data_IF_799294156683
#
_entry.id   IF_799294156683
#
_cell.length_a   1.000
_cell.length_b   1.000
_cell.length_c   1.000
_cell.angle_alpha   90.00
_cell.angle_beta   90.00
_cell.angle_gamma   90.00
#
_symmetry.space_group_name_H-M   'P 1'
#
loop_
_entity.id
_entity.type
_entity.pdbx_description
1 polymer ?
#
# COMPACT_ATOMS: atom_id res chain seq x y z
N UNK A 1 -25.93 7.10 63.97
CA UNK A 1 -24.64 7.03 63.73
C UNK A 1 -24.40 6.31 62.36
N UNK A 2 -24.53 6.95 60.84
CA UNK A 2 -24.59 8.73 60.57
C UNK A 2 -22.55 8.72 60.64
N UNK A 3 -22.47 8.82 59.15
CA UNK A 3 -21.37 8.80 59.49
C UNK A 3 -20.55 9.11 57.60
N UNK A 4 -20.91 10.18 56.67
CA UNK A 4 -20.04 10.24 55.23
C UNK A 4 -19.55 11.32 55.53
N UNK A 5 -18.42 10.75 54.16
CA UNK A 5 -17.83 12.82 53.99
C UNK A 5 -16.51 11.78 52.98
N UNK A 6 -16.59 12.23 51.77
CA UNK A 6 -15.41 12.73 50.65
C UNK A 6 -15.76 14.43 50.29
N UNK A 7 -14.58 15.02 50.06
CA UNK A 7 -14.00 14.39 48.65
C UNK A 7 -12.55 15.33 48.53
N UNK A 8 -11.81 15.13 47.37
CA UNK A 8 -10.72 16.05 46.89
C UNK A 8 -9.67 15.32 46.37
N UNK A 9 -9.47 14.70 45.32
CA UNK A 9 -8.87 15.52 43.64
C UNK A 9 -7.48 16.10 43.89
N UNK A 10 -6.29 15.45 42.99
CA UNK A 10 -6.24 16.15 42.01
C UNK A 10 -5.33 15.43 40.90
N UNK A 11 -5.68 15.78 39.17
CA UNK A 11 -4.88 15.61 38.22
C UNK A 11 -4.00 16.42 38.02
N UNK A 12 -2.71 16.37 37.28
CA UNK A 12 -2.68 15.97 35.97
C UNK A 12 -1.62 14.90 35.37
N UNK A 13 -1.36 15.02 34.14
CA UNK A 13 -1.69 16.11 32.83
C UNK A 13 -2.11 15.14 31.77
N UNK A 14 -2.63 15.34 31.00
CA UNK A 14 -3.36 14.66 29.63
C UNK A 14 -2.58 15.00 28.58
N UNK A 15 -2.14 14.57 27.59
CA UNK A 15 -1.44 15.45 25.77
C UNK A 15 -2.66 15.34 25.25
N UNK A 16 -3.18 16.08 24.37
CA UNK A 16 -4.26 15.63 23.48
C UNK A 16 -3.57 16.14 22.35
N UNK A 17 -4.05 14.81 21.11
CA UNK A 17 -3.34 14.79 19.50
C UNK A 17 -4.75 15.68 19.19
N UNK A 18 -4.15 17.41 18.45
CA UNK A 18 -5.17 18.12 17.48
C UNK A 18 -5.20 17.59 16.59
N UNK A 19 -6.71 17.14 16.34
CA UNK A 19 -7.34 17.79 15.14
C UNK A 19 -6.63 18.07 13.86
N UNK A 20 -7.20 17.08 12.43
CA UNK A 20 -7.42 17.65 11.00
C UNK A 20 -8.82 17.83 10.94
N UNK A 21 -9.32 19.08 10.35
CA UNK A 21 -9.82 19.54 9.57
C UNK A 21 -10.38 20.53 8.67
N UNK A 22 -10.43 21.01 7.65
CA UNK A 22 -11.03 21.83 6.60
C UNK A 22 -10.11 23.78 7.05
N UNK A 23 -9.16 23.48 5.55
CA UNK A 23 -8.79 25.21 5.02
C UNK A 23 -10.21 25.34 4.14
N UNK A 24 -11.00 26.27 4.81
CA UNK A 24 -11.58 27.23 3.18
C UNK A 24 -11.25 29.17 4.28
N UNK A 25 -10.91 29.92 3.26
CA UNK A 25 -11.08 31.15 3.63
C UNK A 25 -11.97 31.68 4.36
N UNK A 26 -11.45 32.91 5.13
CA UNK A 26 -12.27 34.39 5.41
C UNK A 26 -11.25 34.87 6.07
N UNK A 27 -11.22 36.62 5.54
CA UNK A 27 -10.15 37.23 6.45
C UNK A 27 -10.77 38.09 7.51
N UNK A 28 -10.49 38.63 8.91
CA UNK A 28 -11.04 39.16 9.60
C UNK A 28 -9.79 39.65 10.68
N UNK A 29 -9.43 40.71 10.48
CA UNK A 29 -7.92 41.65 11.45
C UNK A 29 -9.20 41.98 12.62
N UNK A 30 -8.81 42.14 13.86
CA UNK A 30 -9.48 42.93 14.81
C UNK A 30 -8.47 43.16 15.58
N UNK A 31 -8.71 44.90 16.06
CA UNK A 31 -7.71 45.67 16.49
C UNK A 31 -8.39 45.43 18.50
N UNK A 32 -7.05 45.91 19.39
CA UNK A 32 -7.43 45.94 20.78
C UNK A 32 -5.85 45.43 21.28
N UNK A 33 -4.72 46.37 21.88
CA UNK A 33 -4.84 47.73 22.71
C UNK A 33 -4.87 47.52 23.85
N UNK A 34 -3.85 46.91 24.91
CA UNK A 34 -3.57 48.30 25.47
C UNK A 34 -2.49 47.20 26.52
N UNK A 35 -1.40 47.50 27.36
CA UNK A 35 -0.84 49.15 27.67
C UNK A 35 0.52 48.83 28.40
N UNK A 36 1.18 50.28 27.93
CA UNK A 36 2.44 51.10 28.38
C UNK A 36 3.08 50.51 29.96
N UNK A 37 4.43 50.72 29.82
CA UNK A 37 5.36 51.92 31.40
C UNK A 37 6.60 51.60 30.90
N UNK A 38 7.38 53.16 31.13
CA UNK A 38 8.63 53.36 30.68
C UNK A 38 8.76 53.95 31.93
N UNK A 39 10.25 55.08 32.24
CA UNK A 39 11.40 55.32 31.22
C UNK A 39 12.33 55.27 31.88
N UNK A 40 14.05 55.48 31.28
CA UNK A 40 14.86 55.55 31.68
C UNK A 40 16.45 56.73 30.91
N UNK A 41 16.73 57.40 30.08
CA UNK A 41 17.26 58.12 29.67
C UNK A 41 18.92 57.86 29.09
N UNK A 42 19.50 58.36 28.44
CA UNK A 42 19.46 59.66 27.70
C UNK A 42 20.28 59.91 26.65
N UNK A 43 19.98 60.66 25.18
CA UNK A 43 20.61 60.38 23.83
C UNK A 43 22.05 61.98 23.76
N UNK A 44 22.89 62.03 22.99
CA UNK A 44 22.89 62.59 21.93
C UNK A 44 23.25 62.45 20.87
N UNK A 45 22.99 63.02 19.21
CA UNK A 45 23.47 63.44 18.20
C UNK A 45 22.76 62.94 17.16
N UNK A 46 21.96 63.94 16.36
CA UNK A 46 21.95 63.60 14.87
C UNK A 46 22.73 64.31 13.55
N UNK A 47 22.82 63.99 12.49
CA UNK A 47 21.85 64.90 11.78
C UNK A 47 21.50 63.48 10.46
N UNK A 48 21.14 63.83 9.75
CA UNK A 48 19.56 63.43 8.26
C UNK A 48 20.40 63.42 7.09
N UNK A 49 20.97 62.59 6.61
CA UNK A 49 20.91 62.68 5.20
C UNK A 49 20.83 61.30 4.43
N UNK A 50 19.83 61.54 3.41
CA UNK A 50 19.12 60.50 2.57
C UNK A 50 19.68 60.04 1.96
N UNK A 51 19.49 58.60 1.64
CA UNK A 51 20.16 57.18 -0.16
C UNK A 51 18.92 56.57 0.11
N UNK A 52 18.06 56.75 -1.08
CA UNK A 52 17.21 55.35 -1.18
C UNK A 52 18.14 54.11 -1.09
N UNK A 53 18.71 53.46 -1.04
CA UNK A 53 19.37 51.75 -0.81
C UNK A 53 17.81 51.14 -1.26
N UNK A 54 18.41 50.76 -2.64
CA UNK A 54 16.94 49.40 -2.98
C UNK A 54 17.38 48.50 -2.28
N UNK A 55 15.89 48.01 -1.06
CA UNK A 55 16.02 46.68 -0.55
C UNK A 55 16.06 45.49 -2.00
N UNK A 56 17.02 44.77 -1.37
CA UNK A 56 17.00 43.62 -2.31
C UNK A 56 15.73 42.69 -1.66
N UNK A 57 15.40 41.91 -3.03
CA UNK A 57 13.66 41.02 -2.60
C UNK A 57 14.23 40.09 -2.06
N UNK A 58 13.68 39.71 -0.59
CA UNK A 58 13.87 38.33 -0.24
C UNK A 58 14.30 37.02 -1.16
N UNK A 59 15.29 36.42 -0.21
CA UNK A 59 15.80 35.57 -1.16
C UNK A 59 15.17 34.34 -1.28
N UNK A 60 15.03 34.14 -2.64
CA UNK A 60 13.84 33.09 -3.38
C UNK A 60 14.32 31.79 -2.76
N UNK A 61 13.85 31.50 -2.05
CA UNK A 61 13.96 30.14 -1.42
C UNK A 61 13.26 28.98 -2.88
N UNK A 62 14.47 29.32 -3.63
CA UNK A 62 14.71 28.37 -4.98
C UNK A 62 14.25 26.47 -4.32
N UNK A 63 13.20 26.39 -4.49
CA UNK A 63 12.84 24.71 -4.44
C UNK A 63 14.22 23.91 -5.39
N UNK A 64 14.54 22.77 -4.68
CA UNK A 64 15.58 22.20 -5.68
C UNK A 64 15.00 21.63 -6.73
N UNK A 65 15.01 22.48 -7.95
CA UNK A 65 14.53 22.51 -9.30
C UNK A 65 16.08 21.55 -10.09
N UNK A 66 15.74 20.27 -9.29
CA UNK A 66 16.47 18.80 -10.18
C UNK A 66 15.27 17.62 -9.92
N UNK A 67 15.33 16.92 -10.91
CA UNK A 67 14.54 15.94 -11.04
C UNK A 67 15.36 15.19 -9.62
N UNK A 68 14.57 14.11 -9.00
CA UNK A 68 15.36 13.61 -7.78
C UNK A 68 16.04 12.21 -8.67
N UNK A 69 17.42 12.06 -8.73
CA UNK A 69 18.58 11.73 -9.32
C UNK A 69 18.01 10.14 -9.24
N UNK A 70 18.18 9.41 -10.63
CA UNK A 70 17.80 7.84 -10.22
C UNK A 70 18.97 6.91 -9.28
N UNK A 71 19.95 7.65 -8.90
CA UNK A 71 21.10 6.70 -8.31
C UNK A 71 20.62 6.91 -6.69
N UNK A 72 19.79 7.20 -6.32
CA UNK A 72 19.88 6.82 -5.08
C UNK A 72 18.39 5.89 -4.06
N UNK A 73 17.83 5.32 -5.25
CA UNK A 73 17.06 4.23 -5.21
C UNK A 73 17.75 2.85 -5.22
N UNK A 74 17.59 1.71 -4.14
CA UNK A 74 18.68 0.74 -4.25
C UNK A 74 17.95 -0.49 -5.26
N UNK A 75 17.15 -0.50 -5.95
CA UNK A 75 16.51 -1.15 -6.72
C UNK A 75 17.42 -1.04 -8.21
N UNK A 76 18.96 -0.74 -8.35
CA UNK A 76 19.75 -0.63 -9.67
C UNK A 76 20.25 -1.89 -9.78
N UNK A 77 19.93 -2.84 -9.29
CA UNK A 77 21.05 -3.78 -9.39
C UNK A 77 20.24 -5.30 -9.68
N UNK A 78 18.87 -5.89 -9.88
CA UNK A 78 18.22 -6.10 -10.82
C UNK A 78 16.30 -6.33 -11.16
N UNK A 79 16.12 -5.82 -12.12
CA UNK A 79 15.49 -5.25 -12.79
C UNK A 79 13.71 -5.75 -13.01
N UNK A 80 14.06 -7.23 -12.92
CA UNK A 80 12.90 -7.95 -13.39
C UNK A 80 11.78 -8.21 -11.52
N UNK A 81 11.16 -7.94 -11.67
CA UNK A 81 9.90 -7.93 -10.15
C UNK A 81 9.27 -9.47 -10.54
N UNK A 82 8.14 -9.71 -12.06
CA UNK A 82 7.61 -10.56 -12.59
C UNK A 82 8.43 -11.53 -13.01
N UNK A 83 9.31 -11.33 -14.00
CA UNK A 83 9.70 -12.40 -14.97
C UNK A 83 11.13 -12.89 -14.37
N UNK A 84 11.10 -14.58 -13.90
CA UNK A 84 12.51 -14.98 -13.45
C UNK A 84 12.68 -15.18 -15.70
N UNK A 85 14.18 -15.63 -15.81
CA UNK A 85 14.81 -15.95 -16.66
C UNK A 85 14.13 -16.86 -17.35
N UNK A 86 12.84 -16.43 -18.56
CA UNK A 86 12.20 -17.60 -19.16
C UNK A 86 12.41 -17.92 -20.38
N UNK A 87 12.08 -19.38 -21.18
CA UNK A 87 12.01 -19.34 -22.70
C UNK A 87 11.63 -18.00 -23.43
N UNK A 88 10.45 -17.46 -23.16
CA UNK A 88 9.61 -16.41 -23.48
C UNK A 88 10.34 -14.85 -23.68
N UNK A 89 11.23 -14.88 -22.80
CA UNK A 89 12.37 -13.71 -23.11
C UNK A 89 13.17 -13.75 -23.85
N UNK A 90 13.52 -15.22 -24.36
CA UNK A 90 14.32 -15.29 -25.83
C UNK A 90 13.45 -15.21 -26.94
N UNK A 91 12.32 -15.21 -26.72
CA UNK A 91 11.45 -14.55 -28.16
C UNK A 91 11.65 -13.13 -28.30
N UNK A 92 11.46 -12.73 -26.69
CA UNK A 92 11.40 -10.94 -26.84
C UNK A 92 12.64 -11.09 -27.37
N UNK A 93 13.80 -11.65 -27.19
CA UNK A 93 15.23 -11.01 -27.81
C UNK A 93 14.97 -11.45 -29.26
N UNK A 94 14.61 -12.48 -30.10
CA UNK A 94 14.43 -12.54 -31.37
C UNK A 94 13.70 -11.43 -31.84
N UNK A 95 12.67 -11.02 -31.39
CA UNK A 95 11.76 -9.78 -31.62
C UNK A 95 12.74 -8.39 -31.79
N UNK A 96 13.57 -8.66 -30.61
CA UNK A 96 14.02 -7.08 -30.15
C UNK A 96 15.93 -7.47 -31.39
N UNK A 97 16.03 -8.62 -31.79
CA UNK A 97 17.58 -8.32 -32.87
C UNK A 97 16.84 -8.06 -33.80
N UNK A 98 15.73 -8.27 -34.60
CA UNK A 98 15.04 -7.66 -36.11
C UNK A 98 14.75 -6.30 -35.50
N UNK A 99 14.65 -5.51 -34.77
CA UNK A 99 14.65 -4.08 -34.36
C UNK A 99 15.54 -3.24 -35.10
N UNK A 100 15.54 -2.62 -35.55
CA UNK A 100 16.20 -0.94 -36.39
C UNK A 100 16.86 -0.79 -34.72
N UNK A 101 18.59 -0.37 -34.82
CA UNK A 101 18.99 -0.17 -33.85
C UNK A 101 18.71 1.31 -33.34
N UNK A 102 18.47 1.93 -32.23
CA UNK A 102 18.46 3.54 -32.11
C UNK A 102 17.78 3.04 -30.60
N UNK A 103 17.54 4.50 -29.99
CA UNK A 103 16.44 4.76 -28.52
C UNK A 103 15.54 4.73 -28.53
N UNK A 104 15.34 3.51 -27.34
CA UNK A 104 13.82 3.83 -26.85
C UNK A 104 12.87 4.87 -26.94
N UNK A 105 11.95 4.90 -27.05
CA UNK A 105 10.90 6.27 -26.39
C UNK A 105 10.86 6.05 -25.10
N UNK A 106 10.64 7.29 -24.20
CA UNK A 106 10.84 7.09 -22.73
C UNK A 106 9.68 7.10 -22.53
N UNK A 107 9.16 5.96 -21.53
CA UNK A 107 7.60 5.66 -21.12
C UNK A 107 7.06 6.95 -20.08
N UNK A 108 5.87 7.38 -20.93
CA UNK A 108 5.00 8.16 -20.82
C UNK A 108 4.63 7.91 -18.78
N UNK A 109 4.41 8.89 -18.34
CA UNK A 109 3.59 8.96 -16.92
C UNK A 109 2.27 8.13 -17.30
N UNK A 110 1.41 8.47 -18.29
CA UNK A 110 -0.05 8.73 -18.59
C UNK A 110 0.03 6.69 -18.56
N UNK A 111 0.56 5.66 -19.22
CA UNK A 111 0.56 4.42 -19.49
C UNK A 111 0.48 3.64 -17.53
N UNK A 112 1.36 3.83 -17.03
CA UNK A 112 1.35 3.33 -15.87
C UNK A 112 0.05 3.84 -14.91
N UNK A 113 0.04 4.95 -14.67
CA UNK A 113 -1.30 5.67 -14.53
C UNK A 113 -2.82 5.14 -15.04
N UNK A 114 -2.77 5.41 -15.93
CA UNK A 114 -4.11 4.22 -16.56
C UNK A 114 -4.41 3.23 -16.21
N UNK A 115 -3.12 2.36 -16.41
CA UNK A 115 -2.96 0.70 -16.04
C UNK A 115 -3.63 0.28 -14.43
N UNK A 116 -3.11 1.09 -13.44
CA UNK A 116 -3.21 1.42 -12.57
C UNK A 116 -4.43 1.74 -12.09
N UNK A 117 -5.40 2.73 -12.62
CA UNK A 117 -6.10 3.17 -12.06
C UNK A 117 -7.52 1.57 -12.76
N UNK A 118 -6.91 1.52 -14.15
CA UNK A 118 -7.96 0.16 -14.62
C UNK A 118 -8.09 -1.25 -13.96
N UNK A 119 -6.90 -1.21 -13.06
CA UNK A 119 -6.68 -2.92 -12.45
C UNK A 119 -7.37 -2.65 -10.96
N UNK A 120 -7.42 -1.29 -10.31
CA UNK A 120 -8.21 -0.75 -9.55
C UNK A 120 -9.69 -0.88 -9.59
N UNK A 121 -10.05 -0.71 -10.57
CA UNK A 121 -11.45 -0.35 -11.19
C UNK A 121 -12.08 -1.82 -11.34
N UNK A 122 -11.48 -2.78 -11.89
CA UNK A 122 -11.67 -4.47 -12.39
C UNK A 122 -11.71 -4.50 -11.24
N UNK A 123 -10.83 -4.80 -10.22
CA UNK A 123 -10.98 -5.29 -8.46
C UNK A 123 -11.73 -4.93 -8.15
N UNK A 124 -12.33 -3.47 -7.98
CA UNK A 124 -13.59 -3.18 -7.19
C UNK A 124 -15.16 -3.61 -7.97
N UNK A 125 -15.20 -3.67 -9.39
CA UNK A 125 -16.56 -4.35 -10.41
C UNK A 125 -16.62 -5.49 -10.20
N UNK A 126 -15.18 -6.77 -10.08
CA UNK A 126 -15.61 -8.03 -9.76
C UNK A 126 -15.19 -8.20 -8.35
N UNK A 127 -15.61 -7.10 -7.43
CA UNK A 127 -15.88 -7.70 -6.30
C UNK A 127 -14.25 -8.78 -5.73
N UNK A 128 -13.01 -8.48 -5.85
CA UNK A 128 -12.22 -9.42 -5.77
C UNK A 128 -11.71 -9.30 -4.64
N UNK A 129 -11.70 -10.59 -3.74
CA UNK A 129 -11.05 -10.75 -2.45
C UNK A 129 -9.60 -10.35 -2.45
N UNK A 130 -8.91 -9.89 -1.13
CA UNK A 130 -7.94 -8.97 -0.61
C UNK A 130 -6.31 -9.62 -1.38
N UNK A 131 -6.59 -11.00 -1.23
CA UNK A 131 -5.32 -11.64 -1.93
C UNK A 131 -5.41 -11.65 -3.13
N UNK A 132 -6.18 -12.02 -3.79
CA UNK A 132 -6.56 -12.05 -5.08
C UNK A 132 -5.94 -10.88 -6.13
N UNK A 133 -7.21 -10.04 -5.52
CA UNK A 133 -6.79 -8.49 -5.98
C UNK A 133 -5.37 -7.85 -5.71
N UNK A 134 -4.29 -8.49 -4.90
CA UNK A 134 -2.91 -8.17 -4.83
C UNK A 134 -2.29 -8.65 -5.69
N UNK A 135 -2.42 -9.53 -6.10
CA UNK A 135 -1.69 -10.78 -7.31
C UNK A 135 -1.96 -10.22 -8.63
N UNK A 136 -3.33 -9.65 -8.63
CA UNK A 136 -3.64 -8.73 -9.97
C UNK A 136 -3.27 -7.80 -10.31
N UNK A 137 -2.53 -6.66 -9.31
CA UNK A 137 -1.96 -5.34 -9.06
C UNK A 137 -0.46 -5.70 -9.34
N UNK A 138 -0.14 -7.46 -8.46
CA UNK A 138 1.41 -7.09 -8.69
C UNK A 138 1.83 -7.65 -10.24
N UNK A 139 1.03 -8.72 -10.44
CA UNK A 139 1.09 -9.58 -11.94
C UNK A 139 1.42 -8.54 -13.15
N UNK A 140 0.66 -7.71 -12.71
CA UNK A 140 -0.03 -6.25 -13.97
C UNK A 140 0.80 -5.22 -14.12
N UNK A 141 1.05 -4.70 -12.88
CA UNK A 141 2.35 -3.67 -12.59
C UNK A 141 3.68 -4.08 -12.58
N UNK A 142 4.00 -5.53 -12.22
CA UNK A 142 5.44 -5.77 -12.57
C UNK A 142 5.83 -6.08 -13.90
N UNK A 143 4.81 -6.47 -14.69
CA UNK A 143 4.81 -6.79 -16.23
C UNK A 143 4.72 -5.78 -16.92
N UNK A 144 4.02 -4.92 -16.36
CA UNK A 144 4.04 -3.15 -17.26
C UNK A 144 5.45 -2.58 -16.91
N UNK A 145 6.02 -2.81 -15.66
CA UNK A 145 7.39 -2.04 -15.49
C UNK A 145 8.92 -3.12 -16.23
N UNK A 146 8.15 -3.96 -16.15
CA UNK A 146 9.67 -5.24 -16.95
C UNK A 146 9.69 -4.84 -18.43
N UNK A 147 8.33 -4.69 -18.94
CA UNK A 147 8.18 -4.17 -20.50
C UNK A 147 8.86 -3.29 -20.61
N UNK A 148 8.61 -2.08 -19.87
CA UNK A 148 9.26 -0.58 -20.37
C UNK A 148 10.48 -0.51 -19.92
N UNK A 149 11.47 -1.65 -19.01
CA UNK A 149 12.44 -1.31 -18.67
C UNK A 149 13.17 -2.24 -19.76
N UNK A 150 12.78 -3.20 -19.98
CA UNK A 150 13.41 -4.44 -21.48
C UNK A 150 13.54 -3.31 -22.77
N UNK A 151 12.38 -2.17 -23.34
CA UNK A 151 12.25 -1.15 -24.23
C UNK A 151 13.51 -0.51 -24.01
N UNK A 152 13.40 0.24 -22.54
CA UNK A 152 14.79 1.22 -22.44
C UNK A 152 15.92 0.21 -22.40
N UNK A 153 16.36 -0.86 -22.09
CA UNK A 153 17.50 -1.40 -22.40
C UNK A 153 18.37 -2.10 -23.31
N UNK A 154 17.27 -2.10 -23.99
CA UNK A 154 17.32 -2.90 -25.55
C UNK A 154 18.65 -2.69 -26.77
N UNK A 155 18.18 -1.28 -26.29
CA UNK A 155 18.93 -0.89 -27.78
C UNK A 155 18.83 -0.53 -29.00
N UNK A 156 17.06 -0.68 -29.24
CA UNK A 156 16.39 -0.71 -30.34
C UNK A 156 15.16 0.51 -30.76
N UNK A 157 15.50 1.15 -31.66
CA UNK A 157 14.03 1.20 -31.86
C UNK A 157 13.10 1.19 -31.23
N UNK A 158 12.40 1.02 -30.04
CA UNK A 158 10.87 0.45 -29.37
C UNK A 158 10.17 1.46 -28.63
N UNK A 159 8.56 1.41 -29.22
CA UNK A 159 7.78 2.64 -27.99
C UNK A 159 8.10 1.80 -26.75
N UNK A 160 8.01 2.22 -25.56
CA UNK A 160 7.98 2.00 -24.39
C UNK A 160 6.36 2.06 -24.18
N UNK A 161 5.80 3.04 -24.19
CA UNK A 161 4.10 3.22 -24.30
C UNK A 161 3.67 2.08 -24.67
N UNK A 162 3.72 1.80 -26.01
CA UNK A 162 3.27 0.59 -26.55
C UNK A 162 3.41 -0.80 -25.76
N UNK A 163 4.96 -1.16 -25.53
CA UNK A 163 5.24 -2.18 -25.03
C UNK A 163 4.41 -2.70 -23.67
N UNK A 164 4.65 -1.35 -23.04
CA UNK A 164 3.84 -1.10 -21.66
C UNK A 164 2.74 -1.80 -21.29
N UNK A 165 2.10 -1.17 -22.44
CA UNK A 165 0.73 -1.01 -22.81
C UNK A 165 -0.06 -2.35 -23.02
N UNK A 166 0.69 -2.98 -23.69
CA UNK A 166 0.19 -4.42 -24.62
C UNK A 166 0.31 -5.11 -23.66
N UNK A 167 1.63 -5.09 -23.01
CA UNK A 167 1.82 -6.10 -21.75
C UNK A 167 1.07 -6.17 -20.69
N UNK A 168 0.28 -4.89 -19.96
CA UNK A 168 -0.09 -5.03 -18.85
C UNK A 168 -2.30 -5.38 -19.40
N UNK A 169 -2.02 -4.96 -20.87
CA UNK A 169 -3.74 -4.97 -21.00
C UNK A 169 -3.41 -6.45 -21.34
N UNK A 170 -2.75 -7.26 -21.57
CA UNK A 170 -3.38 -9.00 -22.00
C UNK A 170 -2.66 -9.46 -20.15
N UNK A 171 -2.38 -9.41 -19.93
CA UNK A 171 -2.53 -9.59 -18.09
C UNK A 171 -3.41 -9.69 -17.49
N UNK A 172 -4.30 -8.17 -17.86
CA UNK A 172 -5.60 -8.19 -17.35
C UNK A 172 -7.05 -8.63 -18.23
N UNK A 173 -6.67 -8.88 -19.67
CA UNK A 173 -7.36 -9.53 -20.43
C UNK A 173 -7.90 -11.31 -20.06
N UNK A 174 -6.31 -11.55 -19.77
CA UNK A 174 -6.14 -13.29 -19.75
C UNK A 174 -6.94 -13.49 -18.08
N UNK A 175 -6.30 -12.41 -16.77
CA UNK A 175 -7.01 -12.59 -15.41
C UNK A 175 -8.63 -11.61 -15.48
N UNK A 176 -8.90 -11.40 -16.74
CA UNK A 176 -10.41 -10.67 -16.22
C UNK A 176 -10.87 -11.34 -18.09
N UNK A 177 -11.51 -12.73 -18.37
CA UNK A 177 -12.27 -12.64 -19.42
C UNK A 177 -13.08 -12.03 -20.45
N UNK A 178 -14.23 -11.70 -19.43
CA UNK A 178 -15.19 -11.06 -19.14
C UNK A 178 -14.97 -9.80 -19.59
N UNK A 179 -13.84 -9.08 -19.04
CA UNK A 179 -13.40 -7.55 -19.60
C UNK A 179 -12.61 -7.47 -21.12
N UNK A 180 -12.30 -8.66 -21.53
CA UNK A 180 -11.52 -8.72 -22.76
C UNK A 180 -11.66 -7.76 -23.82
N UNK A 181 -12.56 -8.24 -24.08
CA UNK A 181 -13.18 -6.84 -25.46
C UNK A 181 -13.15 -5.89 -25.26
N UNK A 182 -13.49 -5.08 -24.13
CA UNK A 182 -13.43 -4.08 -23.73
C UNK A 182 -11.87 -3.45 -23.72
N UNK A 183 -11.03 -4.50 -23.09
CA UNK A 183 -9.42 -3.86 -22.42
C UNK A 183 -8.96 -3.77 -24.23
N UNK A 184 -9.44 -4.70 -25.00
CA UNK A 184 -8.64 -4.63 -26.38
C UNK A 184 -8.70 -3.93 -26.65
N UNK A 185 -10.46 -2.72 -27.24
CA UNK A 185 -10.57 -1.57 -27.62
C UNK A 185 -9.46 -0.26 -26.82
N UNK A 186 -9.70 -0.30 -25.59
CA UNK A 186 -9.26 0.57 -24.81
C UNK A 186 -7.71 0.67 -25.44
N UNK A 187 -7.27 -0.59 -25.07
CA UNK A 187 -5.52 -0.93 -25.57
C UNK A 187 -5.73 0.42 -27.11
N UNK A 188 -6.34 -0.53 -28.00
CA UNK A 188 -6.09 0.32 -29.65
C UNK A 188 -6.18 1.48 -29.45
N UNK A 189 -7.52 1.93 -28.89
CA UNK A 189 -7.82 3.66 -28.85
C UNK A 189 -6.62 3.88 -28.05
N UNK A 190 -5.66 3.69 -27.47
CA UNK A 190 -4.87 4.23 -26.58
C UNK A 190 -3.55 4.57 -27.19
N UNK A 191 -3.43 3.50 -28.33
CA UNK A 191 -1.63 3.71 -28.22
C UNK A 191 -1.47 4.43 -29.31
N UNK A 192 -0.12 4.95 -30.17
CA UNK A 192 0.19 5.86 -31.03
C UNK A 192 0.35 5.10 -32.42
N UNK A 193 0.23 6.51 -33.20
CA UNK A 193 0.35 5.95 -35.08
C UNK A 193 1.85 5.88 -34.89
N UNK A 194 2.39 4.85 -35.47
CA UNK A 194 3.67 4.56 -35.21
C UNK A 194 4.03 3.97 -36.31
N UNK A 195 5.81 4.11 -37.01
CA UNK A 195 6.70 3.64 -37.71
C UNK A 195 6.18 2.01 -37.57
N UNK A 196 5.78 1.05 -38.67
CA UNK A 196 5.28 0.05 -38.49
C UNK A 196 6.21 -1.38 -38.25
N UNK A 197 7.89 -0.82 -38.47
CA UNK A 197 8.65 -1.65 -37.83
C UNK A 197 8.88 -1.38 -36.26
N UNK A 198 8.73 -0.20 -35.78
CA UNK A 198 8.85 0.07 -34.32
C UNK A 198 7.57 -0.34 -33.62
N UNK A 199 5.89 -0.09 -34.43
CA UNK A 199 5.10 -0.97 -33.47
C UNK A 199 5.23 -2.48 -33.58
N UNK A 200 5.46 -2.73 -34.59
CA UNK A 200 5.29 -4.70 -34.40
C UNK A 200 6.69 -5.20 -33.48
N UNK A 201 7.66 -4.54 -33.67
CA UNK A 201 8.82 -4.62 -32.40
C UNK A 201 8.21 -4.36 -31.06
N UNK A 202 7.68 -3.34 -30.50
CA UNK A 202 6.94 -2.56 -29.34
C UNK A 202 5.91 -3.58 -28.75
N UNK A 203 5.13 -3.76 -29.78
CA UNK A 203 4.04 -5.23 -29.49
C UNK A 203 4.28 -6.68 -29.25
N UNK A 204 5.58 -6.55 -30.14
CA UNK A 204 5.77 -8.02 -29.50
C UNK A 204 6.65 -8.34 -28.64
N UNK A 205 7.28 -6.93 -28.00
CA UNK A 205 8.02 -7.01 -27.19
C UNK A 205 6.93 -6.94 -25.79
N UNK A 206 5.87 -6.43 -25.81
CA UNK A 206 4.79 -5.91 -24.98
C UNK A 206 4.29 -7.45 -24.72
N UNK A 207 3.73 -8.59 -25.71
CA UNK A 207 3.42 -9.97 -25.77
C UNK A 207 4.02 -10.78 -25.40
N UNK A 208 5.76 -10.86 -25.40
CA UNK A 208 6.75 -11.75 -24.81
C UNK A 208 6.48 -11.81 -23.01
N UNK A 209 6.46 -10.38 -22.87
CA UNK A 209 6.51 -9.67 -21.39
C UNK A 209 5.51 -10.57 -20.69
N UNK A 210 4.07 -10.52 -21.10
CA UNK A 210 2.82 -10.38 -21.01
C UNK A 210 2.36 -12.18 -20.91
N UNK A 211 3.32 -12.98 -21.78
CA UNK A 211 2.82 -14.25 -21.94
C UNK A 211 3.78 -14.79 -21.07
N UNK A 212 5.21 -14.10 -20.41
CA UNK A 212 6.21 -14.88 -20.21
C UNK A 212 5.55 -14.82 -18.01
N UNK A 213 4.90 -13.52 -17.76
CA UNK A 213 3.66 -13.21 -16.71
C UNK A 213 3.27 -14.11 -16.51
N UNK A 214 2.10 -14.48 -17.45
CA UNK A 214 1.20 -15.67 -17.71
C UNK A 214 1.69 -17.02 -17.53
N UNK A 215 2.85 -17.33 -17.85
CA UNK A 215 3.63 -18.65 -18.10
C UNK A 215 4.13 -18.70 -16.18
N UNK A 216 3.95 -17.99 -15.59
CA UNK A 216 4.47 -17.95 -14.03
C UNK A 216 2.92 -17.98 -13.74
N UNK A 217 2.47 -17.05 -14.00
CA UNK A 217 0.55 -16.82 -12.98
C UNK A 217 0.01 -18.12 -13.45
N UNK A 218 0.24 -19.27 -14.11
CA UNK A 218 -0.05 -20.36 -14.73
C UNK A 218 0.61 -21.54 -13.67
N UNK A 219 1.27 -21.23 -12.71
CA UNK A 219 2.03 -22.21 -12.04
C UNK A 219 2.25 -21.71 -10.72
N UNK A 220 2.08 -20.55 -10.32
CA UNK A 220 2.39 -20.11 -9.01
C UNK A 220 1.15 -20.42 -7.78
N UNK A 221 0.37 -21.16 -8.67
CA UNK A 221 -0.53 -22.20 -7.51
C UNK A 221 -2.38 -21.68 -7.12
N UNK A 222 -1.86 -19.94 -7.29
CA UNK A 222 -2.54 -19.25 -7.31
C UNK A 222 -4.40 -19.41 -7.96
N UNK A 223 -4.72 -20.53 -8.74
CA UNK A 223 -5.16 -21.07 -9.32
C UNK A 223 -5.74 -22.84 -8.68
N UNK A 224 -5.04 -23.20 -7.60
CA UNK A 224 -5.18 -24.22 -6.35
C UNK A 224 -4.96 -23.60 -5.09
N UNK A 225 -5.45 -22.83 -4.70
CA UNK A 225 -5.20 -22.27 -2.88
C UNK A 225 -5.97 -23.30 -2.30
N UNK A 226 -5.43 -24.37 -2.17
CA UNK A 226 -5.73 -25.46 -1.25
C UNK A 226 -7.22 -25.52 -0.58
N UNK A 227 -8.37 -25.63 -0.66
CA UNK A 227 -9.56 -25.90 0.07
C UNK A 227 -9.03 -26.44 1.41
N UNK A 228 -8.79 -26.85 1.73
CA UNK A 228 -8.41 -27.46 3.15
C UNK A 228 -7.96 -26.18 3.67
N UNK A 229 -8.94 -25.57 3.93
CA UNK A 229 -8.69 -24.97 5.67
C UNK A 229 -8.75 -26.23 6.53
N UNK A 230 -8.15 -25.18 7.93
CA UNK A 230 -7.52 -26.23 9.19
C UNK A 230 -9.81 -26.83 9.37
N UNK A 231 -9.61 -28.27 8.99
CA UNK A 231 -10.43 -29.12 9.84
C UNK A 231 -10.51 -29.67 11.06
N UNK A 232 -10.89 -28.57 11.84
CA UNK A 232 -10.92 -27.97 12.88
C UNK A 232 -12.61 -27.85 13.39
N UNK A 233 -12.57 -28.57 14.83
CA UNK A 233 -13.73 -27.97 15.20
C UNK A 233 -13.87 -27.11 15.90
N UNK A 234 -14.50 -25.70 16.51
CA UNK A 234 -14.40 -24.55 16.68
C UNK A 234 -14.11 -24.71 18.48
N UNK A 235 -13.18 -23.94 19.18
CA UNK A 235 -12.83 -24.10 20.47
C UNK A 235 -12.49 -22.52 21.54
N UNK A 236 -12.14 -22.72 22.22
CA UNK A 236 -11.92 -21.55 22.67
C UNK A 236 -10.30 -21.03 22.15
N UNK A 237 -10.65 -19.82 21.82
CA UNK A 237 -9.23 -19.45 20.91
C UNK A 237 -9.02 -19.70 19.92
N UNK A 238 -9.57 -20.21 19.10
CA UNK A 238 -9.87 -21.35 17.79
C UNK A 238 -10.82 -20.30 16.88
N UNK A 239 -10.11 -20.05 16.01
CA UNK A 239 -11.31 -19.43 14.98
C UNK A 239 -12.07 -20.40 13.94
N UNK A 240 -13.29 -20.07 13.63
CA UNK A 240 -14.23 -21.08 13.19
C UNK A 240 -14.86 -19.81 12.33
N UNK A 241 -15.55 -20.18 10.87
CA UNK A 241 -16.58 -19.71 10.07
C UNK A 241 -17.24 -18.58 11.25
N UNK A 242 -18.75 -17.42 10.72
CA UNK A 242 -19.46 -17.49 11.27
C UNK A 242 -20.40 -18.38 10.98
N UNK A 243 -22.15 -18.28 11.21
CA UNK A 243 -22.77 -18.71 10.36
C UNK A 243 -23.07 -18.25 9.36
N UNK A 244 -23.08 -19.06 7.96
CA UNK A 244 -23.04 -18.60 6.48
C UNK A 244 -22.12 -18.18 6.18
N UNK A 245 -21.14 -18.10 6.70
CA UNK A 245 -19.69 -17.82 5.91
C UNK A 245 -18.84 -18.85 5.60
N UNK A 246 -18.08 -19.19 4.61
CA UNK A 246 -17.05 -19.70 4.12
C UNK A 246 -15.46 -19.00 4.58
N UNK A 247 -14.38 -20.28 4.56
CA UNK A 247 -13.02 -19.72 4.94
C UNK A 247 -12.32 -18.79 3.91
N UNK A 248 -12.16 -17.76 3.65
CA UNK A 248 -11.86 -16.97 2.11
C UNK A 248 -10.01 -17.08 2.40
N UNK A 249 -10.21 -17.82 1.16
CA UNK A 249 -8.52 -17.94 0.38
C UNK A 249 -7.49 -19.26 1.30
N UNK A 250 -8.11 -20.12 2.06
CA UNK A 250 -7.14 -20.56 2.94
C UNK A 250 -5.78 -21.32 2.50
N UNK A 251 -6.02 -21.70 1.33
CA UNK A 251 -4.70 -22.25 0.45
C UNK A 251 -3.96 -20.89 0.23
N UNK A 252 -4.05 -19.53 0.23
CA UNK A 252 -3.21 -18.14 -0.40
C UNK A 252 -1.70 -18.89 0.01
N UNK A 253 -1.24 -18.74 1.34
CA UNK A 253 -0.23 -19.26 1.96
C UNK A 253 0.52 -20.03 1.52
N UNK A 254 0.75 -20.76 0.68
CA UNK A 254 1.23 -22.21 -0.60
C UNK A 254 1.15 -21.19 -1.68
N UNK A 255 1.07 -19.77 -2.16
CA UNK A 255 1.29 -19.20 -3.44
C UNK A 255 2.39 -18.84 -3.98
N UNK A 256 3.05 -18.91 -4.68
CA UNK A 256 4.86 -18.64 -5.27
C UNK A 256 4.67 -17.15 -5.02
N UNK A 257 5.52 -16.42 -4.05
CA UNK A 257 6.08 -14.54 -3.90
C UNK A 257 6.80 -14.73 -5.31
N UNK A 258 6.62 -13.18 -5.38
CA UNK A 258 7.18 -12.74 -6.54
C UNK A 258 8.32 -11.98 -6.08
N UNK A 259 9.41 -12.20 -6.73
CA UNK A 259 10.86 -11.52 -6.73
C UNK A 259 11.28 -12.11 -5.22
N UNK A 260 10.57 -12.92 -4.49
CA UNK A 260 11.40 -13.39 -3.45
C UNK A 260 11.29 -15.31 -3.94
N UNK A 261 11.85 -15.76 -2.73
CA UNK A 261 11.46 -17.61 -2.27
C UNK A 261 10.88 -17.75 -1.42
N UNK A 262 10.22 -18.75 -1.24
CA UNK A 262 9.59 -19.55 -0.22
C UNK A 262 10.43 -19.75 0.99
N UNK A 263 11.97 -19.61 0.84
CA UNK A 263 12.54 -19.61 2.27
C UNK A 263 13.53 -18.22 2.65
N UNK A 264 12.83 -17.59 1.47
CA UNK A 264 13.59 -15.61 1.86
C UNK A 264 12.37 -14.96 1.97
N UNK A 265 11.63 -15.42 1.93
CA UNK A 265 10.01 -15.12 2.03
C UNK A 265 10.00 -14.87 3.96
N UNK A 266 9.50 -13.60 4.43
CA UNK A 266 9.95 -13.33 6.11
C UNK A 266 8.14 -14.28 6.85
N UNK A 267 8.71 -15.43 7.73
CA UNK A 267 7.17 -15.76 7.90
C UNK A 267 6.86 -14.76 9.72
N UNK A 268 5.45 -14.54 9.43
CA UNK A 268 4.58 -14.36 10.66
C UNK A 268 5.60 -15.10 12.23
N UNK A 269 5.60 -14.42 13.37
CA UNK A 269 5.91 -15.11 14.67
C UNK A 269 4.74 -15.66 15.51
N UNK A 270 4.83 -16.51 15.97
CA UNK A 270 3.81 -17.12 16.62
C UNK A 270 3.28 -16.52 17.73
N UNK A 271 1.62 -16.26 17.56
CA UNK A 271 1.03 -15.12 18.06
C UNK A 271 1.47 -15.83 19.91
N UNK A 272 1.12 -14.90 21.14
CA UNK A 272 1.47 -15.52 22.59
C UNK A 272 -0.08 -16.87 22.68
N UNK A 273 -0.02 -17.46 23.48
CA UNK A 273 -1.05 -18.24 23.76
C UNK A 273 -2.60 -18.38 24.26
N UNK A 274 -3.17 -18.32 23.79
CA UNK A 274 -4.78 -17.82 23.70
C UNK A 274 -4.89 -17.44 25.30
N UNK A 275 -4.82 -18.70 26.43
CA UNK A 275 -4.59 -18.18 27.85
C UNK A 275 -3.78 -17.62 28.82
N UNK A 276 -2.41 -16.96 28.17
CA UNK A 276 -1.80 -16.30 28.98
C UNK A 276 -2.18 -14.74 29.29
N UNK A 277 -0.99 -14.25 30.22
CA UNK A 277 -1.53 -13.12 30.93
C UNK A 277 -1.40 -11.92 29.77
N UNK A 278 -0.46 -12.22 28.69
CA UNK A 278 -0.48 -11.18 27.00
C UNK A 278 -1.75 -11.00 26.50
N UNK A 279 -1.90 -12.46 26.72
CA UNK A 279 -2.97 -12.52 25.33
C UNK A 279 -4.34 -11.60 25.89
N UNK A 280 -4.92 -12.43 27.38
CA UNK A 280 -5.66 -12.10 28.50
C UNK A 280 -5.81 -10.42 28.63
N UNK A 281 -4.69 -9.93 28.70
CA UNK A 281 -4.59 -8.27 28.81
C UNK A 281 -5.22 -7.72 27.50
N UNK A 282 -4.43 -7.97 26.62
CA UNK A 282 -4.92 -7.48 25.38
C UNK A 282 -6.58 -7.47 24.92
N UNK A 283 -7.10 -8.93 25.19
CA UNK A 283 -8.50 -9.07 25.34
C UNK A 283 -8.97 -7.76 26.15
N UNK A 284 -8.40 -7.72 27.27
CA UNK A 284 -9.01 -6.64 28.62
C UNK A 284 -9.31 -5.05 27.76
N UNK A 285 -7.96 -5.09 27.52
CA UNK A 285 -7.73 -3.37 26.87
C UNK A 285 -8.49 -3.47 25.52
N UNK A 286 -8.61 -4.00 24.49
CA UNK A 286 -9.58 -4.60 23.40
C UNK A 286 -11.19 -3.85 24.14
N UNK A 287 -11.75 -4.90 25.32
CA UNK A 287 -13.13 -4.66 25.71
C UNK A 287 -13.22 -2.67 25.98
N UNK A 288 -12.32 -2.73 26.72
CA UNK A 288 -11.95 -1.11 26.94
C UNK A 288 -12.38 -0.34 26.42
N UNK A 289 -11.30 -0.37 25.49
CA UNK A 289 -11.52 0.52 23.63
C UNK A 289 -12.81 0.49 23.08
N UNK A 290 -13.83 -0.99 23.26
CA UNK A 290 -14.86 -1.10 22.47
C UNK A 290 -15.82 -0.45 23.42
N UNK A 291 -15.67 -0.02 24.35
CA UNK A 291 -16.43 0.77 25.66
C UNK A 291 -16.52 2.12 25.43
N UNK A 292 -15.13 2.75 25.10
CA UNK A 292 -15.09 4.42 24.72
C UNK A 292 -15.02 4.83 23.30
N UNK A 293 -15.50 3.73 22.81
CA UNK A 293 -15.40 4.46 20.95
C UNK A 293 -15.81 5.70 20.83
N UNK A 294 -14.88 6.72 20.23
CA UNK A 294 -15.51 7.87 19.79
C UNK A 294 -15.32 8.07 18.39
N UNK A 295 -16.02 9.32 17.96
CA UNK A 295 -16.51 9.36 16.59
C UNK A 295 -15.40 9.62 15.45
N UNK A 296 -14.33 9.46 16.28
CA UNK A 296 -12.69 9.54 15.26
C UNK A 296 -12.17 8.40 15.14
N UNK A 297 -12.32 7.30 16.11
CA UNK A 297 -12.10 5.93 16.43
C UNK A 297 -13.35 5.38 15.24
N UNK A 298 -14.71 5.65 15.07
CA UNK A 298 -15.51 4.96 13.79
C UNK A 298 -15.40 5.73 12.64
N UNK A 299 -14.57 6.74 12.39
CA UNK A 299 -14.22 7.69 11.01
C UNK A 299 -12.83 6.72 10.39
N UNK A 300 -12.43 6.81 11.21
CA UNK A 300 -10.60 5.72 11.10
C UNK A 300 -11.28 4.79 10.57
N UNK A 301 -12.25 3.55 11.26
CA UNK A 301 -12.44 2.13 10.91
C UNK A 301 -12.93 2.48 9.68
N UNK A 302 -13.70 3.31 9.43
CA UNK A 302 -14.69 3.47 7.95
C UNK A 302 -13.31 3.45 7.33
N UNK A 303 -12.91 4.71 7.36
CA UNK A 303 -11.66 5.21 5.94
C UNK A 303 -10.58 4.37 5.90
N UNK A 304 -10.23 3.11 6.63
CA UNK A 304 -9.78 1.70 6.53
C UNK A 304 -10.61 0.22 5.96
N UNK A 305 -11.59 0.55 6.01
CA UNK A 305 -12.88 -0.49 6.00
C UNK A 305 -12.31 -1.20 4.61
N UNK A 306 -12.16 -0.98 3.48
CA UNK A 306 -11.95 -1.67 2.33
C UNK A 306 -12.70 -2.79 2.33
N UNK A 307 -14.10 -3.03 2.48
CA UNK A 307 -14.81 -4.26 2.24
C UNK A 307 -15.02 -4.55 0.55
N UNK A 308 -15.68 -5.42 0.69
CA UNK A 308 -15.87 -6.16 -0.93
C UNK A 308 -16.40 -5.31 -1.53
N UNK A 309 -16.19 -5.05 -3.56
CA UNK A 309 -16.51 -3.94 -3.99
C UNK A 309 -15.70 -2.97 -3.90
N UNK A 310 -15.04 -2.22 -2.92
CA UNK A 310 -13.65 -1.94 -2.72
C UNK A 310 -12.33 -2.11 -3.37
N UNK A 311 -11.31 -0.88 -3.34
CA UNK A 311 -10.22 -1.43 -4.43
C UNK A 311 -9.33 -2.23 -3.27
N UNK A 312 -10.09 -2.75 -2.20
CA UNK A 312 -9.42 -3.83 -1.43
C UNK A 312 -7.92 -3.07 -0.26
N UNK A 313 -7.45 -3.39 0.39
CA UNK A 313 -6.48 -2.83 1.30
C UNK A 313 -5.17 -2.10 0.31
N UNK A 314 -4.75 -3.05 -0.32
CA UNK A 314 -3.33 -2.78 -1.09
C UNK A 314 -3.64 -1.68 -2.22
N UNK A 315 -5.07 -1.45 -2.19
CA UNK A 315 -5.26 -0.68 -3.59
C UNK A 315 -5.48 0.87 -3.21
N UNK A 316 -5.98 0.27 -1.63
CA UNK A 316 -6.14 2.19 -0.82
C UNK A 316 -4.26 2.57 -1.17
N UNK A 317 -3.31 2.01 -1.25
CA UNK A 317 -1.94 2.05 -1.13
C UNK A 317 -1.49 2.16 -2.28
N UNK A 318 -1.99 2.25 -3.74
CA UNK A 318 -1.53 1.95 -4.84
C UNK A 318 -2.61 3.42 -5.52
N UNK A 319 -3.23 3.89 -4.53
CA UNK A 319 -4.31 5.07 -4.59
C UNK A 319 -3.18 6.42 -3.66
N UNK A 320 -2.54 6.02 -2.74
CA UNK A 320 -1.93 6.76 -2.52
C UNK A 320 -0.11 6.74 -2.75
N UNK A 321 0.12 6.01 -3.67
CA UNK A 321 1.17 5.37 -4.29
C UNK A 321 1.14 7.27 -5.73
N UNK A 322 -0.33 6.81 -6.29
CA UNK A 322 -0.95 7.67 -7.12
C UNK A 322 -0.97 9.18 -6.91
N UNK A 323 -0.88 9.48 -6.30
CA UNK A 323 -1.39 10.43 -4.92
C UNK A 323 0.40 11.12 -5.06
N UNK A 324 1.15 10.89 -4.42
CA UNK A 324 2.76 10.89 -4.29
C UNK A 324 3.10 11.11 -5.37
N UNK A 325 3.06 10.33 -6.73
CA UNK A 325 3.70 10.43 -7.81
C UNK A 325 3.16 11.74 -8.29
N UNK A 326 2.25 12.06 -8.41
CA UNK A 326 1.26 13.21 -8.61
C UNK A 326 1.96 14.54 -8.19
N UNK A 327 2.13 14.60 -7.12
CA UNK A 327 2.48 15.70 -5.84
C UNK A 327 4.09 15.54 -6.55
N UNK A 328 4.82 15.07 -6.40
CA UNK A 328 6.38 14.83 -6.81
C UNK A 328 6.52 14.85 -8.33
N UNK A 329 5.88 14.47 -9.13
CA UNK A 329 5.52 15.09 -11.20
C UNK A 329 6.68 14.02 -11.02
N UNK A 330 6.63 12.70 -10.98
CA UNK A 330 7.53 11.58 -11.00
C UNK A 330 7.30 11.10 -12.99
N UNK A 331 8.16 10.80 -13.35
CA UNK A 331 8.32 10.34 -15.06
C UNK A 331 7.38 8.96 -15.06
N UNK A 332 7.62 8.27 -16.02
CA UNK A 332 6.37 6.93 -16.45
C UNK A 332 7.34 6.12 -15.57
N UNK A 333 8.73 6.06 -16.15
CA UNK A 333 9.34 5.31 -15.34
C UNK A 333 9.65 4.49 -13.87
N UNK A 334 10.28 5.65 -12.93
CA UNK A 334 9.69 5.83 -11.78
C UNK A 334 8.19 5.49 -11.47
N UNK A 335 7.14 6.22 -11.89
CA UNK A 335 6.17 5.63 -11.57
C UNK A 335 5.47 4.11 -11.57
N UNK A 336 5.83 3.43 -12.89
CA UNK A 336 6.33 2.23 -13.47
C UNK A 336 6.84 1.45 -11.68
N UNK A 337 7.98 2.00 -11.76
CA UNK A 337 8.48 1.14 -10.62
C UNK A 337 8.06 1.43 -9.09
N UNK A 338 7.53 2.32 -8.92
CA UNK A 338 7.19 2.75 -7.45
C UNK A 338 5.86 1.51 -7.42
N UNK A 339 4.93 1.56 -8.13
CA UNK A 339 3.80 0.35 -8.53
C UNK A 339 3.53 -0.32 -8.76
N UNK A 340 5.00 -0.78 -9.07
CA UNK A 340 5.39 -2.59 -9.29
C UNK A 340 6.14 -2.77 -8.21
N UNK A 341 7.03 -2.32 -7.65
CA UNK A 341 7.40 -2.62 -6.24
C UNK A 341 6.47 -2.90 -4.82
N UNK A 342 5.70 -1.68 -5.04
CA UNK A 342 4.74 -1.62 -3.60
C UNK A 342 3.78 -2.63 -4.26
N UNK A 343 3.19 -3.14 -5.61
CA UNK A 343 2.35 -4.66 -5.42
C UNK A 343 2.86 -5.36 -5.19
N UNK A 344 4.05 -6.06 -5.44
CA UNK A 344 4.42 -6.87 -5.58
C UNK A 344 5.06 -7.05 -4.08
N UNK A 345 5.86 -5.80 -3.06
CA UNK A 345 5.43 -6.13 -1.72
C UNK A 345 4.31 -6.64 -0.89
N UNK A 346 2.69 -6.06 -1.49
CA UNK A 346 2.20 -6.20 -0.82
C UNK A 346 1.18 -7.69 -1.15
N UNK A 347 1.59 -8.07 -2.84
CA UNK A 347 1.12 -9.67 -2.64
C UNK A 347 1.89 -10.70 -1.96
N UNK A 348 3.00 -10.38 -1.97
CA UNK A 348 4.10 -11.16 -0.61
C UNK A 348 3.98 -11.20 0.63
N UNK A 349 3.09 -9.73 1.23
CA UNK A 349 2.81 -9.75 2.49
C UNK A 349 1.68 -10.43 2.66
N UNK A 350 0.55 -10.35 1.71
CA UNK A 350 -0.50 -11.20 1.82
C UNK A 350 -0.83 -12.51 2.01
N UNK A 351 0.57 -13.08 0.89
CA UNK A 351 0.78 -14.54 0.85
C UNK A 351 1.52 -14.99 2.60
N UNK A 352 2.25 -14.14 3.42
CA UNK A 352 2.75 -14.22 4.48
C UNK A 352 1.68 -14.23 5.48
N UNK A 353 0.90 -13.67 5.31
CA UNK A 353 0.04 -12.82 6.62
C UNK A 353 -1.35 -14.21 6.71
N UNK A 354 -1.47 -15.09 5.25
CA UNK A 354 -2.27 -15.98 5.11
C UNK A 354 -2.04 -17.44 5.45
N UNK A 355 -0.49 -17.49 4.88
CA UNK A 355 0.03 -18.46 5.88
C UNK A 355 0.07 -18.70 7.20
N UNK A 356 0.11 -17.52 7.80
CA UNK A 356 0.32 -17.08 9.41
C UNK A 356 -1.48 -17.42 9.89
N UNK A 357 -2.25 -16.80 9.53
CA UNK A 357 -3.72 -16.90 9.50
C UNK A 357 -4.24 -18.32 9.66
N UNK A 358 -3.80 -19.19 8.78
CA UNK A 358 -4.54 -20.55 8.53
C UNK A 358 -3.49 -21.11 9.35
N UNK A 359 -2.08 -20.78 9.60
CA UNK A 359 -1.24 -21.78 10.78
C UNK A 359 -1.43 -21.39 12.34
N UNK A 360 -1.56 -20.73 12.89
CA UNK A 360 -2.08 -20.30 14.04
C UNK A 360 -3.66 -20.35 14.80
N UNK A 361 -4.53 -20.20 13.32
CA UNK A 361 -5.67 -20.12 13.54
C UNK A 361 -6.53 -19.61 14.40
N UNK A 362 -6.18 -18.02 15.09
CA UNK A 362 -6.83 -17.47 16.14
C UNK A 362 -7.81 -16.97 15.63
N UNK A 363 -8.86 -16.65 16.76
CA UNK A 363 -10.28 -16.68 17.17
C UNK A 363 -10.15 -14.95 16.97
N UNK A 364 -11.39 -14.47 16.82
CA UNK A 364 -11.82 -13.35 16.45
C UNK A 364 -12.43 -12.51 17.41
N UNK A 365 -12.40 -11.51 17.77
CA UNK A 365 -13.00 -10.75 18.62
C UNK A 365 -14.15 -11.28 19.30
N UNK A 366 -15.35 -11.16 18.13
CA UNK A 366 -16.79 -10.68 17.63
C UNK A 366 -16.91 -12.18 19.15
N UNK A 367 -16.94 -13.62 18.80
CA UNK A 367 -17.10 -14.45 19.36
C UNK A 367 -16.37 -14.68 21.46
N UNK A 368 -15.62 -13.71 21.60
CA UNK A 368 -15.08 -13.60 22.96
C UNK A 368 -15.64 -12.46 23.40
N UNK A 369 -16.27 -10.99 22.66
CA UNK A 369 -16.89 -10.33 23.01
C UNK A 369 -18.82 -10.44 23.41
N UNK A 370 -19.16 -11.47 22.34
CA UNK A 370 -20.35 -12.09 23.12
C UNK A 370 -20.20 -12.91 24.51
N UNK A 371 -19.45 -13.04 25.11
CA UNK A 371 -19.46 -13.85 26.19
C UNK A 371 -18.92 -12.62 27.09
N UNK A 372 -18.66 -11.36 26.80
CA UNK A 372 -18.30 -10.35 28.28
C UNK A 372 -19.25 -9.59 27.74
N UNK A 373 -20.11 -9.13 26.89
CA UNK A 373 -21.21 -8.37 26.54
C UNK A 373 -22.34 -8.77 25.83
N UNK A 374 -22.76 -9.49 26.23
CA UNK A 374 -24.23 -10.02 25.62
C UNK A 374 -25.15 -9.33 24.12
N UNK A 375 -25.16 -9.42 22.91
CA UNK A 375 -25.64 -9.05 21.91
C UNK A 375 -24.29 -7.32 21.64
N UNK A 376 -23.58 -7.48 21.96
CA UNK A 376 -22.63 -6.85 21.16
C UNK A 376 -22.45 -7.35 19.44
N UNK A 377 -22.18 -5.96 18.82
CA UNK A 377 -21.88 -6.04 17.53
C UNK A 377 -20.90 -5.01 16.90
N UNK A 378 -19.95 -5.50 16.18
CA UNK A 378 -18.14 -4.93 15.79
C UNK A 378 -19.14 -3.72 14.85
N UNK A 379 -18.15 -2.70 15.14
CA UNK A 379 -18.61 -1.65 14.36
C UNK A 379 -18.30 -1.85 12.93
N UNK A 380 -17.29 -2.79 12.35
CA UNK A 380 -17.19 -3.38 10.78
C UNK A 380 -17.49 -4.77 10.84
N UNK A 381 -17.89 -5.25 9.90
CA UNK A 381 -18.59 -6.97 9.52
C UNK A 381 -17.06 -8.01 9.81
N UNK A 382 -17.29 -8.64 10.66
CA UNK A 382 -16.22 -9.35 10.91
C UNK A 382 -15.72 -10.31 9.76
N UNK A 383 -14.78 -10.37 8.89
CA UNK A 383 -14.32 -10.49 7.95
C UNK A 383 -13.99 -12.11 7.85
N UNK A 384 -14.03 -13.29 7.17
CA UNK A 384 -14.44 -14.43 7.29
C UNK A 384 -13.21 -15.63 7.06
N UNK A 385 -12.23 -14.90 7.88
CA UNK A 385 -10.91 -15.46 7.88
C UNK A 385 -10.52 -15.23 9.71
N UNK A 386 -9.15 -15.98 9.94
CA UNK A 386 -8.74 -15.97 11.45
C UNK A 386 -8.36 -14.34 11.60
N UNK A 387 -7.99 -14.00 13.15
CA UNK A 387 -7.68 -12.73 13.38
C UNK A 387 -6.03 -12.95 13.06
N UNK A 388 -5.28 -13.57 13.25
CA UNK A 388 -4.14 -13.40 13.53
C UNK A 388 -3.18 -13.75 12.77
N UNK A 389 -2.37 -13.12 12.05
CA UNK A 389 -1.85 -11.77 12.15
C UNK A 389 -2.93 -10.96 11.33
N UNK A 390 -2.99 -9.23 11.42
CA UNK A 390 -4.38 -8.26 10.72
C UNK A 390 -3.52 -8.32 8.96
N UNK A 391 -4.47 -8.78 8.26
CA UNK A 391 -4.39 -8.87 6.76
C UNK A 391 -4.24 -6.99 6.45
N UNK A 392 -4.56 -6.59 7.08
CA UNK A 392 -4.52 -4.84 6.76
C UNK A 392 -2.73 -4.37 7.13
N UNK A 393 -3.10 -4.78 8.52
CA UNK A 393 -1.50 -4.21 9.04
C UNK A 393 -0.27 -4.77 8.12
N UNK A 394 -0.44 -6.00 7.55
CA UNK A 394 0.51 -6.43 6.95
C UNK A 394 0.84 -6.42 5.71
N UNK A 395 -0.27 -5.92 4.54
CA UNK A 395 -0.06 -4.91 3.52
C UNK A 395 0.40 -3.27 3.98
N UNK A 396 -0.06 -2.70 5.07
CA UNK A 396 0.06 -1.77 5.21
C UNK A 396 1.55 -1.56 5.46
N UNK A 397 1.98 -2.26 6.44
CA UNK A 397 3.45 -2.37 6.70
C UNK A 397 4.75 -2.37 5.72
N UNK A 398 4.37 -3.16 4.66
CA UNK A 398 5.08 -3.58 3.27
C UNK A 398 4.79 -2.17 2.36
N UNK A 399 3.87 -1.78 2.32
CA UNK A 399 3.82 -0.67 0.99
C UNK A 399 3.98 0.27 1.88
N UNK A 400 4.15 0.83 3.06
CA UNK A 400 4.49 2.25 3.64
C UNK A 400 6.03 1.96 3.73
N UNK A 401 6.73 0.59 4.00
CA UNK A 401 8.52 1.14 3.89
C UNK A 401 9.21 0.70 2.36
N UNK A 402 7.91 0.40 1.28
CA UNK A 402 8.38 0.34 0.09
C UNK A 402 8.31 1.95 -0.37
N UNK A 403 6.99 2.91 -0.26
CA UNK A 403 6.87 4.02 -0.62
C UNK A 403 7.54 5.00 0.15
N UNK A 404 8.35 5.00 1.47
CA UNK A 404 8.83 5.46 1.98
C UNK A 404 10.41 5.48 1.52
N UNK A 405 11.09 4.45 0.78
CA UNK A 405 11.92 4.43 -0.05
C UNK A 405 12.01 5.31 -1.20
N UNK A 406 10.99 5.76 -1.97
CA UNK A 406 10.68 6.72 -2.90
C UNK A 406 10.92 7.84 -2.58
N UNK A 407 10.24 7.72 -1.49
CA UNK A 407 9.41 8.97 -0.85
C UNK A 407 9.91 9.14 0.44
N UNK A 408 10.93 9.69 0.39
CA UNK A 408 11.70 9.57 2.17
C UNK A 408 11.47 10.70 2.94
N UNK A 409 10.64 11.99 2.08
CA UNK A 409 10.17 13.27 2.87
C UNK A 409 8.83 12.65 3.17
N UNK A 410 8.03 11.68 3.18
CA UNK A 410 6.88 11.64 3.33
C UNK A 410 6.58 10.22 4.18
N UNK A 411 8.41 9.44 4.69
CA UNK A 411 8.41 8.27 5.09
C UNK A 411 7.76 8.33 6.96
N UNK A 412 7.88 9.37 6.91
CA UNK A 412 7.65 9.48 8.70
C UNK A 412 5.97 9.57 8.69
N UNK A 413 5.21 9.95 7.08
CA UNK A 413 3.80 9.58 7.88
C UNK A 413 3.25 8.77 6.85
N UNK A 414 4.13 7.99 6.17
CA UNK A 414 3.25 7.21 5.77
C UNK A 414 3.66 5.55 6.78
N UNK A 415 4.28 5.47 7.40
CA UNK A 415 4.64 4.55 8.23
C UNK A 415 3.39 5.00 9.51
N UNK A 416 3.07 5.95 9.56
CA UNK A 416 1.85 6.39 10.76
C UNK A 416 0.82 6.28 10.02
N UNK A 417 0.39 6.12 8.70
CA UNK A 417 -0.42 6.09 8.50
C UNK A 417 -0.59 4.27 7.93
N UNK A 418 0.06 3.31 7.98
CA UNK A 418 0.26 2.05 8.94
C UNK A 418 -0.38 1.79 10.06
N UNK A 419 0.66 2.88 10.77
CA UNK A 419 -0.20 2.25 11.74
C UNK A 419 -1.66 2.68 12.24
N UNK A 420 -2.18 3.64 11.41
CA UNK A 420 -3.19 4.23 11.71
C UNK A 420 -4.06 2.90 11.09
N UNK A 421 -3.90 2.53 9.62
CA UNK A 421 -4.34 0.99 9.22
C UNK A 421 -4.76 0.20 9.35
N UNK A 422 -3.44 -0.25 10.89
CA UNK A 422 -4.03 -1.39 12.18
C UNK A 422 -4.52 -1.18 12.95
N UNK A 423 -4.40 -0.24 13.42
CA UNK A 423 -5.27 0.69 14.86
C UNK A 423 -6.78 0.61 14.75
N UNK A 424 -7.23 0.52 13.16
CA UNK A 424 -8.31 1.14 12.17
C UNK A 424 -8.85 -0.46 12.42
N UNK A 425 -8.44 -1.44 12.94
CA UNK A 425 -8.97 -2.56 13.03
C UNK A 425 -9.80 -3.22 14.38
N UNK A 426 -8.89 -2.45 15.36
CA UNK A 426 -9.02 -2.42 16.60
C UNK A 426 -10.09 -2.32 16.91
N UNK A 427 -10.11 -0.53 16.67
CA UNK A 427 -11.85 0.15 16.96
C UNK A 427 -12.45 -0.43 15.69
N UNK A 428 -12.29 -1.07 14.98
CA UNK A 428 -13.25 -1.66 13.68
C UNK A 428 -14.03 -2.65 14.43
N UNK A 429 -13.52 -3.17 15.62
CA UNK A 429 -14.02 -4.45 16.25
C UNK A 429 -13.83 -5.61 15.98
N UNK A 430 -12.52 -6.14 15.06
CA UNK A 430 -12.14 -7.49 14.23
C UNK A 430 -11.03 -7.71 14.39
N UNK A 431 -10.12 -6.87 15.01
CA UNK A 431 -8.83 -7.68 15.18
C UNK A 431 -8.28 -6.96 16.71
N UNK A 432 -7.52 -7.96 17.09
CA UNK A 432 -6.36 -7.59 18.28
C UNK A 432 -6.01 -6.73 18.69
N UNK A 433 -5.12 -6.57 19.53
CA UNK A 433 -3.92 -5.08 19.36
C UNK A 433 -2.72 -5.93 18.58
N UNK A 434 -2.44 -7.27 18.82
CA UNK A 434 -1.32 -7.98 18.98
C UNK A 434 -1.24 -8.48 17.29
N UNK A 435 -2.67 -8.85 16.54
CA UNK A 435 -2.66 -8.63 15.35
C UNK A 435 -2.24 -7.92 14.07
N UNK A 436 -2.38 -6.39 14.67
CA UNK A 436 -1.88 -5.36 14.10
C UNK A 436 -0.26 -5.10 14.26
N UNK A 437 0.22 -5.94 15.81
CA UNK A 437 1.76 -5.45 15.35
C UNK A 437 2.24 -6.39 15.17
N UNK A 438 1.59 -7.81 14.70
CA UNK A 438 2.65 -8.75 14.25
C UNK A 438 2.11 -8.47 12.93
N UNK A 439 1.21 -7.81 12.22
CA UNK A 439 0.77 -7.57 10.92
C UNK A 439 2.02 -6.50 10.62
N UNK A 440 2.08 -5.48 10.76
CA UNK A 440 3.04 -4.19 10.39
C UNK A 440 4.94 -4.82 11.02
N UNK A 441 5.19 -5.99 11.27
CA UNK A 441 5.94 -6.69 11.52
C UNK A 441 6.67 -7.36 10.26
N UNK A 442 5.89 -8.49 9.87
CA UNK A 442 6.08 -8.85 8.89
C UNK A 442 6.07 -8.26 7.60
N UNK A 443 5.29 -7.39 7.63
CA UNK A 443 5.25 -6.57 6.30
C UNK A 443 6.51 -5.59 5.96
N UNK A 444 6.80 -4.84 7.01
CA UNK A 444 8.08 -4.60 6.96
C UNK A 444 9.31 -5.21 6.58
N UNK A 445 9.35 -6.37 7.03
CA UNK A 445 10.24 -7.34 6.69
C UNK A 445 10.37 -7.69 5.33
N UNK A 446 8.78 -8.12 4.74
CA UNK A 446 8.70 -8.35 3.37
C UNK A 446 9.19 -7.30 2.24
N UNK A 447 8.80 -6.08 3.02
CA UNK A 447 9.38 -5.04 1.84
C UNK A 447 10.73 -5.14 2.26
N UNK A 448 11.73 -5.61 3.16
CA UNK A 448 12.91 -5.08 3.41
C UNK A 448 13.78 -5.94 2.35
N UNK A 449 13.20 -7.83 2.22
CA UNK A 449 13.62 -8.80 1.77
C UNK A 449 13.54 -8.43 0.35
N UNK A 450 12.23 -7.86 0.13
CA UNK A 450 12.17 -7.25 -1.47
C UNK A 450 13.21 -6.29 -1.92
N UNK A 451 13.60 -5.48 -1.17
CA UNK A 451 14.51 -4.19 -1.53
C UNK A 451 15.74 -4.48 -1.44
N UNK A 452 16.10 -6.03 -0.94
CA UNK A 452 17.39 -5.93 -0.49
C UNK A 452 18.23 -5.67 0.58
N UNK A 453 17.26 -4.80 1.64
CA UNK A 453 17.76 -4.24 2.77
C UNK A 453 18.10 -5.04 3.85
N UNK A 454 19.00 -4.55 4.77
CA UNK A 454 18.83 -4.99 5.89
C UNK A 454 18.36 -4.84 6.97
N UNK A 455 17.53 -5.33 7.62
CA UNK A 455 16.49 -4.59 8.72
C UNK A 455 17.49 -3.54 9.65
N UNK A 456 16.74 -2.62 9.64
CA UNK A 456 17.49 -1.23 10.58
C UNK A 456 17.55 -1.56 11.89
#
# INVERSE_FOLDING_TARGET
MTGARYPGTMLPAHLPHVRWLARLCVVGVGLGATSLALPGLPFPGLPLTGALAQGAPPPRLTAPSGPLSPARSGLAASPFLVLPAAPELRQAGNALAAASAGPASPLSVQVPRRVARTTLDLIAARRLDPPPAARVLALTLGTLHDAAWLARHSGRAVDSDTAAAVAATRVLMALFEQDGARLARELQAGLPDLPADVDRVSWALGEAAADAALAFARQDGAAQPGQDGPAQPGGEGVWAPLTGQQALEPGWGKVQPIGLTRETLPRVVPPPAWQSAAFAADRAAFAEQQAQLTAADRALAEHWAAGPGSVTPLGLWMQEALRLAEQTRLGGGDLAQVLAATAVAGHNAFISCWQGKFEYNVARPQGWMEQVQPGWTPPLPTPPFPSYPSGHATVSGAAAEVLARFFPLQARQLRRDAQDAAFSRVVGGIHWTLDGAAGLDVGRRVAWALLGESSP
#
